data_IF_423876863597
#
_entry.id   IF_423876863597
#
_cell.length_a   1.000
_cell.length_b   1.000
_cell.length_c   1.000
_cell.angle_alpha   90.00
_cell.angle_beta   90.00
_cell.angle_gamma   90.00
#
_symmetry.space_group_name_H-M   'P 1'
#
loop_
_entity.id
_entity.type
_entity.pdbx_description
1 polymer ?
#
# COMPACT_ATOMS: atom_id res chain seq x y z
N UNK A 1 14.02 -8.79 -16.86
CA UNK A 1 12.75 -8.25 -17.32
C UNK A 1 12.09 -7.41 -16.28
N UNK A 2 12.23 -5.78 -16.53
CA UNK A 2 11.99 -5.04 -16.04
C UNK A 2 10.48 -5.22 -16.48
N UNK A 3 9.03 -5.62 -15.41
CA UNK A 3 8.22 -5.61 -15.61
C UNK A 3 7.26 -3.69 -15.66
N UNK A 4 7.23 -3.58 -16.63
CA UNK A 4 7.06 -1.55 -16.77
C UNK A 4 5.49 -1.89 -16.57
N UNK A 5 5.33 -2.10 -15.16
CA UNK A 5 3.59 -1.74 -15.24
C UNK A 5 3.10 -0.23 -15.23
N UNK A 6 2.58 0.68 -16.28
CA UNK A 6 2.93 1.80 -16.62
C UNK A 6 1.77 2.14 -16.12
N UNK A 7 0.88 1.76 -14.92
CA UNK A 7 0.11 2.69 -13.83
C UNK A 7 -0.20 2.19 -12.48
N UNK A 8 -0.04 2.58 -11.55
CA UNK A 8 0.68 2.54 -10.06
C UNK A 8 0.78 4.04 -9.26
N UNK A 9 0.48 3.95 -7.88
CA UNK A 9 0.55 4.93 -6.98
C UNK A 9 1.71 4.99 -6.61
N UNK A 10 2.76 5.67 -6.18
CA UNK A 10 3.97 5.54 -5.19
C UNK A 10 3.25 6.45 -3.93
N UNK A 11 3.52 5.95 -2.86
CA UNK A 11 2.94 6.65 -1.40
C UNK A 11 4.24 7.00 -0.67
N UNK A 12 4.36 7.98 -0.57
CA UNK A 12 5.35 8.23 0.87
C UNK A 12 4.57 8.63 1.92
N UNK A 13 5.29 8.31 2.52
CA UNK A 13 5.09 8.43 4.12
C UNK A 13 5.75 9.39 5.04
N UNK A 14 5.12 10.44 5.62
CA UNK A 14 5.79 11.71 6.68
C UNK A 14 5.49 11.21 7.75
N UNK A 15 6.62 10.22 8.82
CA UNK A 15 6.06 9.58 9.83
C UNK A 15 5.66 10.40 11.24
N UNK A 16 5.89 11.68 10.87
CA UNK A 16 5.80 12.84 11.76
C UNK A 16 4.33 13.27 11.68
N UNK A 17 3.74 13.38 10.54
CA UNK A 17 2.31 13.55 10.43
C UNK A 17 1.62 12.11 10.70
N UNK A 18 2.03 10.82 9.92
CA UNK A 18 1.29 9.43 10.32
C UNK A 18 1.15 9.20 11.21
N UNK A 19 2.25 9.10 12.10
CA UNK A 19 2.27 8.56 13.30
C UNK A 19 2.98 7.11 13.45
N UNK A 20 3.29 6.56 12.05
CA UNK A 20 3.93 4.97 11.49
C UNK A 20 4.44 5.52 10.35
N UNK A 21 5.10 4.37 9.84
CA UNK A 21 6.53 4.23 8.72
C UNK A 21 5.69 3.90 7.70
N UNK A 22 6.07 3.64 6.54
CA UNK A 22 5.61 2.28 5.44
C UNK A 22 6.00 1.25 5.66
N UNK A 23 6.70 1.08 6.45
CA UNK A 23 7.07 -0.72 6.65
C UNK A 23 5.58 -0.82 7.80
N UNK A 24 5.29 -0.27 9.18
CA UNK A 24 4.11 0.01 10.07
C UNK A 24 3.17 -0.18 8.70
N UNK A 25 2.63 0.46 7.87
CA UNK A 25 1.43 0.73 6.81
C UNK A 25 1.82 -0.72 6.55
N UNK A 26 2.31 -1.50 6.34
CA UNK A 26 2.54 -2.88 4.99
C UNK A 26 2.25 -3.86 5.85
N UNK A 27 2.57 -3.88 7.55
CA UNK A 27 2.79 -4.85 8.48
C UNK A 27 1.04 -4.46 8.74
N UNK A 28 0.21 -3.95 8.72
CA UNK A 28 -1.48 -3.43 9.23
C UNK A 28 -1.75 -3.75 8.42
N UNK A 29 -1.24 -3.76 6.80
CA UNK A 29 -2.30 -4.07 5.98
C UNK A 29 -1.99 -5.65 5.59
N UNK A 30 -0.91 -6.16 5.54
CA UNK A 30 -0.59 -7.67 5.62
C UNK A 30 -1.67 -8.34 6.83
N UNK A 31 -1.78 -7.68 8.13
CA UNK A 31 -2.46 -8.73 9.28
C UNK A 31 -4.05 -8.29 9.10
N UNK A 32 -4.23 -7.42 8.34
CA UNK A 32 -5.51 -6.81 8.04
C UNK A 32 -6.29 -8.28 7.35
N UNK A 33 -7.79 -7.95 7.11
CA UNK A 33 -8.83 -8.86 6.77
C UNK A 33 -9.75 -8.06 5.87
N UNK A 34 -9.68 -8.47 4.18
CA UNK A 34 -8.69 -9.49 3.45
C UNK A 34 -7.46 -8.66 3.80
N UNK A 35 -6.12 -9.73 3.90
CA UNK A 35 -4.55 -9.45 4.00
C UNK A 35 -4.39 -8.46 2.50
N UNK A 36 -3.45 -7.51 2.67
CA UNK A 36 -3.51 -6.97 1.00
C UNK A 36 -1.54 -6.91 1.27
N UNK A 37 -1.35 -7.81 -0.07
CA UNK A 37 0.06 -8.20 -0.04
C UNK A 37 0.66 -7.03 -0.63
N UNK A 38 1.73 -6.26 0.31
CA UNK A 38 2.53 -5.37 -0.54
C UNK A 38 3.99 -5.13 0.52
N UNK A 39 4.89 -4.36 -0.08
CA UNK A 39 5.98 -4.49 0.45
C UNK A 39 6.84 -3.26 0.36
N UNK A 40 7.78 -2.43 1.57
CA UNK A 40 8.74 -1.67 1.17
C UNK A 40 9.95 -2.50 0.35
N UNK A 41 10.78 -1.85 -0.54
CA UNK A 41 11.97 -2.54 -0.61
C UNK A 41 12.87 -2.20 -0.09
N UNK A 42 14.03 -3.14 0.06
CA UNK A 42 14.95 -3.26 0.66
C UNK A 42 16.36 -1.03 -0.03
N UNK A 43 16.23 -0.58 1.38
CA UNK A 43 16.72 0.86 0.93
C UNK A 43 15.44 1.34 0.20
N UNK A 44 14.52 1.20 0.07
CA UNK A 44 12.92 2.26 -0.16
C UNK A 44 12.50 2.46 1.06
N UNK A 45 11.60 3.83 1.10
CA UNK A 45 11.15 4.01 2.16
C UNK A 45 9.98 4.63 1.89
N UNK A 46 9.14 4.12 0.64
CA UNK A 46 7.97 4.35 0.10
C UNK A 46 7.30 2.82 -0.07
N UNK A 47 5.90 2.94 -0.84
CA UNK A 47 5.04 2.05 -1.36
C UNK A 47 4.32 1.90 -2.17
N UNK A 48 5.00 1.18 -3.26
CA UNK A 48 4.39 1.14 -4.93
C UNK A 48 3.68 0.55 -4.97
N UNK A 49 2.32 0.75 -5.38
CA UNK A 49 0.92 -0.26 -5.57
C UNK A 49 1.15 -0.02 -7.19
N UNK A 50 0.50 -1.17 -7.70
CA UNK A 50 -0.16 -1.80 -8.86
C UNK A 50 -1.15 -2.20 -8.99
N UNK A 51 -2.34 -1.78 -9.66
CA UNK A 51 -3.35 -2.44 -10.02
C UNK A 51 -3.59 -4.05 -10.62
N UNK A 52 -2.28 -4.16 -10.88
CA UNK A 52 -1.97 -5.34 -11.51
C UNK A 52 -2.48 -6.84 -10.78
N UNK A 53 -3.66 -7.44 -11.40
CA UNK A 53 -4.12 -8.58 -10.23
C UNK A 53 -5.63 -8.38 -9.81
N UNK A 54 -5.59 -6.92 -9.57
CA UNK A 54 -7.15 -6.98 -8.93
C UNK A 54 -8.48 -6.72 -9.81
N UNK A 55 -9.31 -7.72 -9.58
CA UNK A 55 -10.59 -7.74 -9.71
C UNK A 55 -11.37 -6.23 -10.12
N UNK A 56 -12.72 -6.37 -10.55
CA UNK A 56 -13.50 -5.15 -10.41
C UNK A 56 -13.90 -5.16 -9.24
N UNK A 57 -13.64 -3.64 -8.82
CA UNK A 57 -13.86 -3.47 -7.14
C UNK A 57 -12.83 -3.75 -6.81
N UNK A 58 -11.75 -4.60 -6.64
CA UNK A 58 -11.04 -4.40 -5.30
C UNK A 58 -9.85 -3.42 -5.22
N UNK A 59 -9.37 -2.44 -6.16
CA UNK A 59 -9.45 -1.46 -6.31
C UNK A 59 -10.08 -0.39 -5.18
N UNK A 60 -10.81 -0.61 -4.57
CA UNK A 60 -12.08 0.08 -3.90
C UNK A 60 -11.84 -0.35 -2.44
N UNK A 61 -11.34 -2.20 -2.14
CA UNK A 61 -11.67 -2.56 -1.30
C UNK A 61 -10.07 -1.99 -0.56
N UNK A 62 -8.50 -2.40 -1.55
CA UNK A 62 -7.46 -1.51 -1.53
C UNK A 62 -7.95 -0.08 -0.89
N UNK A 63 -8.26 0.70 -1.28
CA UNK A 63 -8.28 1.89 -1.32
C UNK A 63 -8.69 2.23 0.41
N UNK A 64 -10.27 1.76 0.48
CA UNK A 64 -10.60 1.40 1.76
C UNK A 64 -9.99 1.48 3.16
N UNK A 65 -9.51 -0.26 2.57
CA UNK A 65 -8.07 -0.62 3.82
C UNK A 65 -7.13 0.31 4.03
N UNK A 66 -6.57 0.84 3.10
CA UNK A 66 -5.59 2.44 3.40
C UNK A 66 -6.27 3.27 4.20
N UNK A 67 -7.35 3.52 3.61
CA UNK A 67 -8.09 4.80 4.39
C UNK A 67 -8.30 4.51 5.53
N UNK A 68 -8.70 3.75 5.87
CA UNK A 68 -9.17 2.93 7.10
C UNK A 68 -7.67 3.10 8.90
N UNK A 69 -6.81 2.72 8.21
CA UNK A 69 -5.44 3.19 8.77
C UNK A 69 -5.23 4.50 9.45
N UNK A 70 -5.48 5.47 8.80
CA UNK A 70 -5.26 7.03 8.54
C UNK A 70 -7.40 7.87 9.24
N UNK A 71 -8.51 6.50 9.69
CA UNK A 71 -9.43 6.99 10.27
C UNK A 71 -10.26 7.43 8.83
N UNK A 72 -10.14 7.38 7.42
CA UNK A 72 -10.68 8.13 6.86
C UNK A 72 -11.55 6.82 6.13
#
# INVERSE_FOLDING_TARGET
IIGHQPFGVEIEVDESVAGMSAQDIVDKLKAGDPPLWTRVRDGESNIVLHGFGLSEGQDKIVGARIAELFGR
#
